data_IF_448837781359
#
_entry.id   IF_448837781359
#
_cell.length_a   1.000
_cell.length_b   1.000
_cell.length_c   1.000
_cell.angle_alpha   90.00
_cell.angle_beta   90.00
_cell.angle_gamma   90.00
#
_symmetry.space_group_name_H-M   'P 1'
#
loop_
_entity.id
_entity.type
_entity.pdbx_description
1 polymer ?
#
# COMPACT_ATOMS: atom_id res chain seq x y z
N UNK A 1 1.30 -11.23 36.91
CA UNK A 1 0.19 -12.40 35.75
C UNK A 1 0.15 -12.08 34.55
N UNK A 2 -0.07 -10.63 34.40
CA UNK A 2 -0.66 -10.33 33.31
C UNK A 2 -0.10 -10.45 31.81
N UNK A 3 1.52 -10.41 31.78
CA UNK A 3 2.03 -11.20 30.68
C UNK A 3 1.75 -12.77 30.11
N UNK A 4 1.42 -13.43 31.26
CA UNK A 4 0.74 -14.60 30.49
C UNK A 4 -0.88 -14.51 29.82
N UNK A 5 -1.43 -13.74 31.02
CA UNK A 5 -2.95 -13.42 30.22
C UNK A 5 -3.04 -13.02 28.90
N UNK A 6 -2.09 -11.84 28.48
CA UNK A 6 -1.92 -11.04 27.20
C UNK A 6 -1.58 -12.38 26.34
N UNK A 7 -0.75 -13.48 26.45
CA UNK A 7 -0.08 -14.32 25.64
C UNK A 7 -1.35 -15.03 25.68
N UNK A 8 -2.02 -15.74 26.18
CA UNK A 8 -2.96 -16.71 26.50
C UNK A 8 -4.51 -16.04 25.02
N UNK A 9 -4.32 -14.63 25.35
CA UNK A 9 -5.13 -13.95 24.68
C UNK A 9 -5.39 -14.06 22.99
N UNK A 10 -3.37 -13.48 22.80
CA UNK A 10 -2.66 -13.48 21.50
C UNK A 10 -2.98 -15.42 21.23
N UNK A 11 -2.88 -16.11 21.63
CA UNK A 11 -3.15 -17.45 21.36
C UNK A 11 -4.32 -17.71 20.46
N UNK A 12 -5.29 -17.01 21.33
CA UNK A 12 -7.13 -17.56 20.97
C UNK A 12 -7.25 -16.62 19.60
N UNK A 13 -6.23 -15.27 19.71
CA UNK A 13 -6.36 -14.62 18.49
C UNK A 13 -5.87 -15.16 17.38
N UNK A 14 -5.22 -16.46 17.20
CA UNK A 14 -4.50 -17.21 16.23
C UNK A 14 -3.28 -16.47 15.92
N UNK A 15 -2.59 -15.38 16.17
CA UNK A 15 -1.32 -14.58 16.33
C UNK A 15 -0.15 -15.66 16.19
N UNK A 16 -0.08 -16.45 16.72
CA UNK A 16 1.11 -17.87 16.57
C UNK A 16 1.01 -19.32 15.61
N UNK A 17 -0.15 -18.85 14.64
CA UNK A 17 -0.29 -20.65 14.13
C UNK A 17 0.67 -19.87 13.09
N UNK A 18 1.50 -20.92 13.08
CA UNK A 18 2.62 -21.51 11.94
C UNK A 18 3.86 -20.53 11.80
N UNK A 19 4.07 -19.84 13.09
CA UNK A 19 4.91 -18.37 13.33
C UNK A 19 5.51 -18.80 14.75
N UNK A 20 6.99 -17.95 14.85
CA UNK A 20 7.73 -18.54 15.64
C UNK A 20 7.02 -17.89 17.12
N UNK A 21 7.33 -18.71 17.97
CA UNK A 21 6.26 -18.16 19.54
C UNK A 21 7.26 -17.32 20.45
N UNK A 22 8.83 -17.53 20.23
CA UNK A 22 9.30 -16.58 21.16
C UNK A 22 8.94 -15.24 20.56
N UNK A 23 8.72 -14.55 19.49
CA UNK A 23 8.52 -12.81 18.96
C UNK A 23 7.34 -12.82 19.53
N UNK A 24 6.35 -13.68 20.03
CA UNK A 24 5.13 -13.68 20.93
C UNK A 24 4.96 -13.58 22.62
N UNK A 25 6.09 -13.71 22.69
CA UNK A 25 6.28 -13.89 23.98
C UNK A 25 7.44 -12.56 24.52
N UNK A 26 7.79 -11.91 23.75
CA UNK A 26 8.52 -10.44 23.93
C UNK A 26 7.66 -9.90 23.79
N UNK A 27 6.58 -9.56 22.92
CA UNK A 27 5.32 -8.79 22.37
C UNK A 27 4.84 -8.82 23.84
N UNK A 28 4.02 -9.88 24.36
CA UNK A 28 3.27 -9.65 25.43
C UNK A 28 4.19 -9.83 26.73
N UNK A 29 5.53 -9.14 27.08
CA UNK A 29 6.36 -8.79 28.23
C UNK A 29 6.32 -7.31 28.05
N UNK A 30 7.11 -6.76 26.40
CA UNK A 30 6.68 -5.14 26.09
C UNK A 30 5.63 -5.00 26.72
N UNK A 31 4.39 -5.46 26.24
CA UNK A 31 3.12 -4.30 26.53
C UNK A 31 2.64 -4.97 28.29
N UNK A 32 2.94 -5.97 28.80
CA UNK A 32 2.71 -6.06 29.87
C UNK A 32 3.52 -5.22 30.68
N UNK A 33 4.87 -4.55 30.65
CA UNK A 33 5.42 -3.87 30.66
C UNK A 33 5.28 -2.16 31.00
N UNK A 34 4.72 -2.24 29.91
CA UNK A 34 4.19 -0.76 29.62
C UNK A 34 2.88 -0.28 30.48
N UNK A 35 1.84 -1.45 30.53
CA UNK A 35 0.62 -1.93 31.68
C UNK A 35 0.88 -1.09 32.72
N UNK A 36 2.35 -1.86 33.77
CA UNK A 36 2.54 -1.66 34.94
C UNK A 36 3.76 -0.27 34.90
N UNK A 37 3.72 0.68 33.71
CA UNK A 37 4.67 1.98 34.08
C UNK A 37 6.21 1.52 34.20
N UNK A 38 6.56 0.03 34.02
CA UNK A 38 7.97 -0.74 33.71
C UNK A 38 8.56 -0.06 32.64
N UNK A 39 9.74 0.80 32.77
CA UNK A 39 10.31 1.49 30.94
C UNK A 39 11.44 0.41 30.89
N UNK A 40 11.12 -0.74 30.06
CA UNK A 40 12.37 -1.45 29.21
C UNK A 40 12.01 -1.05 27.58
N UNK A 41 13.41 -1.38 27.42
CA UNK A 41 14.10 -0.93 26.04
C UNK A 41 13.68 -2.21 25.01
N UNK A 42 13.29 -2.00 23.85
CA UNK A 42 13.07 -3.11 23.17
C UNK A 42 14.09 -4.14 22.88
N UNK A 43 15.49 -3.23 22.90
CA UNK A 43 16.69 -4.16 22.83
C UNK A 43 16.91 -4.92 24.24
N UNK A 44 16.49 -4.37 25.22
CA UNK A 44 16.88 -5.55 26.45
C UNK A 44 15.60 -6.76 26.04
N UNK A 45 14.55 -6.80 25.84
CA UNK A 45 13.50 -7.82 25.53
C UNK A 45 13.97 -9.12 24.25
N UNK A 46 14.53 -8.30 23.05
CA UNK A 46 15.19 -8.90 22.42
C UNK A 46 16.37 -9.52 22.24
N UNK A 47 17.19 -9.30 23.51
CA UNK A 47 18.65 -10.02 23.86
C UNK A 47 18.01 -11.07 24.48
N UNK A 48 17.23 -11.12 25.40
CA UNK A 48 16.67 -12.50 26.59
C UNK A 48 15.76 -13.10 25.17
N UNK A 49 14.96 -12.53 24.16
CA UNK A 49 13.80 -13.56 23.47
C UNK A 49 14.62 -14.22 22.69
N UNK A 50 15.79 -14.01 21.71
CA UNK A 50 16.24 -13.94 20.91
C UNK A 50 15.47 -13.76 19.22
N UNK A 51 14.93 -12.85 18.94
CA UNK A 51 14.50 -12.56 18.02
C UNK A 51 14.78 -11.04 17.27
N UNK A 52 14.36 -11.02 15.86
CA UNK A 52 14.63 -9.66 15.19
C UNK A 52 13.89 -8.49 15.84
N UNK A 53 14.45 -7.31 15.89
CA UNK A 53 13.64 -6.16 15.65
C UNK A 53 12.77 -5.96 15.07
N UNK A 54 12.62 -6.01 13.92
CA UNK A 54 11.50 -6.02 12.73
C UNK A 54 10.37 -7.10 13.26
N UNK A 55 10.83 -8.21 13.67
CA UNK A 55 9.81 -9.51 14.02
C UNK A 55 8.85 -8.92 15.03
N UNK A 56 9.73 -8.51 16.01
CA UNK A 56 9.22 -7.80 17.20
C UNK A 56 8.08 -6.78 17.15
N UNK A 57 8.22 -5.83 16.52
CA UNK A 57 7.54 -4.59 15.90
C UNK A 57 6.63 -5.09 15.29
N UNK A 58 6.55 -6.26 14.18
CA UNK A 58 5.36 -6.92 13.27
C UNK A 58 4.27 -7.86 14.29
N UNK A 59 4.81 -7.89 15.28
CA UNK A 59 4.00 -8.69 16.38
C UNK A 59 3.26 -7.73 17.33
N UNK A 60 3.61 -6.61 17.27
CA UNK A 60 3.14 -5.58 18.13
C UNK A 60 1.79 -4.78 17.34
N UNK A 61 2.19 -4.45 16.16
CA UNK A 61 1.53 -4.14 14.89
C UNK A 61 0.28 -4.82 14.80
N UNK A 62 0.23 -6.58 14.52
CA UNK A 62 -0.50 -7.62 14.30
C UNK A 62 -1.99 -7.38 15.82
N UNK A 63 -0.98 -7.27 17.22
CA UNK A 63 -1.82 -6.80 18.45
C UNK A 63 -2.68 -5.92 18.31
N UNK A 64 -1.99 -4.65 17.83
CA UNK A 64 -3.23 -3.40 18.10
C UNK A 64 -3.98 -3.63 16.64
N UNK A 65 -4.27 -4.54 16.05
CA UNK A 65 -5.07 -4.58 15.16
C UNK A 65 -6.23 -5.59 15.36
N UNK A 66 -6.09 -6.60 16.76
CA UNK A 66 -6.79 -6.84 17.48
C UNK A 66 -8.08 -6.10 18.21
N UNK A 67 -8.94 -6.57 18.55
CA UNK A 67 -9.77 -6.22 19.48
C UNK A 67 -9.71 -5.66 20.83
N UNK A 68 -8.48 -6.28 22.11
CA UNK A 68 -7.72 -6.43 23.00
C UNK A 68 -7.49 -5.30 22.96
N UNK A 69 -6.45 -4.58 21.87
CA UNK A 69 -5.70 -3.80 22.01
C UNK A 69 -6.37 -2.29 22.53
N UNK A 70 -7.86 -2.40 22.48
CA UNK A 70 -8.67 -1.08 22.16
C UNK A 70 -9.04 -1.39 24.11
N UNK A 71 -9.12 -2.08 24.64
CA UNK A 71 -9.42 -2.14 26.38
C UNK A 71 -8.24 -1.73 26.81
N UNK A 72 -8.76 -0.74 28.06
CA UNK A 72 -7.76 -0.31 28.94
C UNK A 72 -7.59 -1.45 30.07
N UNK A 73 -5.96 -0.84 30.42
CA UNK A 73 -5.73 -1.87 31.43
C UNK A 73 -6.31 -2.68 32.53
N UNK A 74 -7.41 -1.90 33.29
CA UNK A 74 -8.52 -2.26 34.41
C UNK A 74 -9.61 -2.97 33.32
N UNK A 75 -10.09 -3.02 32.06
CA UNK A 75 -10.54 -4.12 31.63
C UNK A 75 -10.22 -5.05 30.73
N UNK A 76 -9.08 -5.06 30.57
CA UNK A 76 -8.47 -6.08 30.36
C UNK A 76 -7.92 -7.00 31.45
N UNK A 77 -8.07 -6.67 32.27
CA UNK A 77 -7.80 -7.35 33.75
C UNK A 77 -9.12 -7.92 34.41
N UNK A 78 -9.83 -7.29 34.03
CA UNK A 78 -11.79 -8.23 34.52
C UNK A 78 -12.11 -8.76 33.23
N UNK A 79 -12.39 -8.33 31.96
CA UNK A 79 -12.63 -8.94 31.40
C UNK A 79 -12.12 -9.66 29.89
N UNK A 80 -12.88 -10.92 29.78
CA UNK A 80 -12.10 -11.30 28.39
C UNK A 80 -13.50 -11.57 27.34
N UNK A 81 -12.53 -11.84 26.16
CA UNK A 81 -13.27 -10.58 24.85
C UNK A 81 -13.50 -12.56 25.20
N UNK A 82 -14.73 -13.06 24.05
CA UNK A 82 -15.08 -14.33 23.93
C UNK A 82 -14.58 -14.74 21.81
N UNK A 83 -14.86 -13.25 21.13
CA UNK A 83 -14.45 -13.27 20.08
C UNK A 83 -13.28 -13.22 19.47
N UNK A 84 -12.89 -14.27 18.47
CA UNK A 84 -11.84 -15.03 17.61
C UNK A 84 -11.02 -13.58 16.54
N UNK A 85 -9.81 -13.37 16.13
CA UNK A 85 -9.99 -12.95 15.23
C UNK A 85 -8.87 -14.29 14.26
N UNK A 86 -8.65 -13.98 12.81
CA UNK A 86 -8.22 -14.44 11.81
C UNK A 86 -6.70 -14.57 11.72
N UNK A 87 -5.98 -15.64 11.21
CA UNK A 87 -4.33 -15.33 10.89
C UNK A 87 -3.99 -14.58 10.68
N UNK A 88 -2.84 -14.04 11.24
CA UNK A 88 -2.17 -12.67 9.89
C UNK A 88 -2.41 -13.42 8.89
N UNK A 89 -2.31 -14.57 8.13
CA UNK A 89 -1.42 -15.14 6.80
C UNK A 89 -3.06 -14.72 6.14
N UNK A 90 -4.28 -14.77 6.69
CA UNK A 90 -5.18 -14.77 5.94
C UNK A 90 -6.07 -13.26 6.15
N UNK A 91 -5.40 -12.74 7.01
CA UNK A 91 -6.11 -11.12 7.10
C UNK A 91 -5.22 -10.20 5.81
N UNK A 92 -3.87 -10.73 5.96
CA UNK A 92 -3.13 -10.08 4.72
C UNK A 92 -3.45 -10.25 3.50
N UNK A 93 -3.82 -11.90 3.36
CA UNK A 93 -4.42 -12.21 1.69
C UNK A 93 -5.60 -11.56 1.25
N UNK A 94 -6.80 -11.57 2.18
CA UNK A 94 -7.43 -10.68 2.21
C UNK A 94 -7.34 -9.49 1.83
N UNK A 95 -6.72 -8.20 2.45
CA UNK A 95 -5.92 -7.21 2.49
C UNK A 95 -5.42 -6.81 0.65
N UNK A 96 -4.54 -7.56 0.60
CA UNK A 96 -4.56 -7.91 -1.34
C UNK A 96 -5.25 -8.03 -1.78
N UNK A 97 -6.36 -9.14 -1.82
CA UNK A 97 -7.10 -8.91 -2.59
C UNK A 97 -8.07 -7.93 -3.02
N UNK A 98 -8.24 -6.91 -1.68
CA UNK A 98 -9.34 -5.82 -1.56
C UNK A 98 -8.49 -4.39 -2.49
N UNK A 99 -7.35 -4.90 -2.13
CA UNK A 99 -5.69 -4.04 -2.52
C UNK A 99 -5.98 -3.63 -4.05
N UNK A 100 -5.87 -4.73 -4.92
CA UNK A 100 -6.26 -5.37 -6.18
C UNK A 100 -7.47 -4.61 -6.91
N UNK A 101 -8.86 -5.49 -6.08
CA UNK A 101 -9.82 -4.64 -6.49
C UNK A 101 -10.28 -3.43 -6.46
N UNK A 102 -9.68 -2.65 -5.50
CA UNK A 102 -9.99 -1.04 -5.71
C UNK A 102 -8.93 -0.06 -6.54
N UNK A 103 -7.64 -1.16 -6.87
CA UNK A 103 -7.07 -0.73 -8.29
C UNK A 103 -7.53 -0.55 -9.53
N UNK A 104 -8.40 -1.61 -9.71
CA UNK A 104 -9.08 -1.67 -10.90
C UNK A 104 -10.37 -0.56 -11.05
N UNK A 105 -11.12 -0.65 -9.98
CA UNK A 105 -12.07 0.24 -9.46
C UNK A 105 -11.82 1.87 -10.21
N UNK A 106 -10.44 1.62 -9.11
CA UNK A 106 -9.89 3.19 -10.03
C UNK A 106 -9.70 3.24 -10.92
N UNK A 107 -9.03 2.44 -11.83
CA UNK A 107 -8.47 2.24 -13.09
C UNK A 107 -9.67 2.60 -14.03
N UNK A 108 -11.06 2.09 -13.50
CA UNK A 108 -11.88 2.02 -14.91
C UNK A 108 -12.28 3.41 -14.94
N UNK A 109 -12.75 3.67 -13.95
CA UNK A 109 -13.15 5.55 -13.26
C UNK A 109 -11.71 6.26 -13.55
N UNK A 110 -10.45 6.05 -13.73
CA UNK A 110 -9.70 6.42 -14.84
C UNK A 110 -10.21 7.07 -16.16
N UNK A 111 -9.92 5.78 -16.52
CA UNK A 111 -10.73 5.57 -17.96
C UNK A 111 -11.75 6.29 -18.38
N UNK A 112 -13.31 6.19 -17.78
CA UNK A 112 -14.31 7.01 -17.57
C UNK A 112 -13.94 8.27 -18.32
N UNK A 113 -12.93 9.34 -16.89
CA UNK A 113 -12.70 10.32 -16.95
C UNK A 113 -12.12 10.84 -18.36
N UNK A 114 -11.52 9.93 -18.48
CA UNK A 114 -10.18 10.04 -19.67
C UNK A 114 -11.29 10.26 -21.14
N UNK A 115 -11.97 9.56 -21.34
CA UNK A 115 -13.52 9.43 -22.06
C UNK A 115 -14.17 10.95 -22.27
N UNK A 116 -14.73 11.72 -21.21
CA UNK A 116 -15.32 12.44 -20.61
C UNK A 116 -14.48 13.38 -21.18
N UNK A 117 -13.41 13.83 -20.89
CA UNK A 117 -12.01 15.07 -21.15
C UNK A 117 -12.11 14.75 -22.54
N UNK A 118 -12.04 13.57 -23.18
CA UNK A 118 -12.12 13.93 -24.80
C UNK A 118 -13.48 14.39 -25.95
N UNK A 119 -13.94 13.67 -25.36
CA UNK A 119 -15.30 14.41 -25.15
C UNK A 119 -16.02 15.77 -25.80
N UNK A 120 -14.90 16.40 -24.50
CA UNK A 120 -15.23 17.67 -24.63
C UNK A 120 -14.47 18.34 -25.08
N UNK A 121 -12.90 17.67 -25.39
CA UNK A 121 -12.02 18.14 -26.35
C UNK A 121 -12.88 18.27 -27.89
N UNK A 122 -12.98 17.35 -28.62
CA UNK A 122 -14.03 16.91 -29.59
C UNK A 122 -14.37 17.90 -29.68
N UNK A 123 -15.93 18.26 -28.77
CA UNK A 123 -16.86 19.66 -29.08
C UNK A 123 -16.24 20.60 -29.35
N UNK A 124 -14.82 21.25 -27.93
CA UNK A 124 -14.49 22.15 -28.65
C UNK A 124 -13.78 22.57 -29.96
N UNK A 125 -12.70 21.67 -30.12
CA UNK A 125 -12.62 21.76 -31.42
C UNK A 125 -13.44 21.77 -32.54
N UNK A 126 -14.48 21.13 -32.40
CA UNK A 126 -15.63 21.08 -34.01
C UNK A 126 -16.10 22.84 -33.89
N UNK A 127 -16.50 23.21 -32.58
CA UNK A 127 -17.04 24.69 -32.50
C UNK A 127 -16.16 25.66 -33.26
N UNK A 128 -15.19 25.78 -32.30
CA UNK A 128 -13.96 26.31 -32.83
C UNK A 128 -13.53 26.54 -34.53
N UNK A 129 -13.73 25.41 -35.07
CA UNK A 129 -13.97 24.87 -36.66
C UNK A 129 -14.62 26.25 -37.21
N UNK A 130 -16.15 26.06 -36.71
CA UNK A 130 -16.98 26.25 -37.27
C UNK A 130 -16.93 27.58 -37.19
N UNK A 131 -16.33 28.45 -35.83
CA UNK A 131 -16.45 29.90 -35.88
C UNK A 131 -15.12 30.44 -37.01
N UNK A 132 -14.59 29.50 -37.49
CA UNK A 132 -12.97 30.09 -38.19
C UNK A 132 -14.13 31.10 -39.21
N UNK A 133 -13.58 32.65 -39.60
CA UNK A 133 -13.91 33.31 -40.57
C UNK A 133 -13.96 32.47 -41.48
N UNK A 134 -14.54 31.84 -43.04
CA UNK A 134 -14.63 31.97 -44.30
C UNK A 134 -14.27 32.67 -44.58
N UNK A 135 -13.01 33.26 -45.51
CA UNK A 135 -11.95 34.19 -46.22
C UNK A 135 -13.20 34.25 -47.52
N UNK A 136 -14.08 35.31 -47.79
CA UNK A 136 -14.48 35.36 -49.55
C UNK A 136 -13.69 37.00 -49.71
N UNK A 137 -13.53 36.62 -51.24
CA UNK A 137 -12.75 37.30 -52.08
C UNK A 137 -11.42 37.20 -52.37
N UNK A 138 -11.19 38.00 -53.48
CA UNK A 138 -10.10 37.88 -54.40
C UNK A 138 -8.36 37.58 -53.59
N UNK A 139 -8.55 37.42 -52.16
CA UNK A 139 -7.59 36.81 -51.20
C UNK A 139 -7.63 35.40 -51.14
N UNK A 140 -8.74 34.58 -51.39
CA UNK A 140 -8.78 33.62 -51.08
C UNK A 140 -8.06 32.65 -51.49
N UNK A 141 -6.99 33.29 -52.84
CA UNK A 141 -6.20 32.18 -53.73
C UNK A 141 -4.75 32.39 -52.84
N UNK A 142 -4.47 33.52 -51.94
CA UNK A 142 -2.96 33.41 -51.14
C UNK A 142 -2.74 32.37 -50.40
N UNK A 143 -4.35 31.69 -49.81
CA UNK A 143 -3.65 30.59 -48.47
C UNK A 143 -3.40 28.98 -48.80
N UNK A 144 -2.99 28.99 -50.38
CA UNK A 144 -2.82 28.38 -51.13
C UNK A 144 -1.25 27.51 -50.89
N UNK A 145 -0.25 28.58 -50.94
CA UNK A 145 1.18 28.44 -50.85
C UNK A 145 1.20 28.14 -49.01
N UNK A 146 1.26 27.05 -47.96
CA UNK A 146 1.88 27.41 -47.07
C UNK A 146 2.06 25.87 -46.64
N UNK A 147 2.38 24.74 -47.45
CA UNK A 147 3.39 23.15 -46.75
C UNK A 147 4.14 23.87 -47.16
N UNK A 148 4.92 24.26 -45.78
CA UNK A 148 6.74 23.33 -45.56
C UNK A 148 6.50 24.13 -43.66
N UNK A 149 6.21 23.56 -43.12
CA UNK A 149 6.91 23.15 -41.26
C UNK A 149 6.89 22.23 -40.71
N UNK A 150 7.22 21.14 -41.44
CA UNK A 150 7.32 20.09 -40.34
C UNK A 150 7.36 20.47 -38.77
N UNK A 151 6.62 19.95 -38.08
CA UNK A 151 7.21 19.54 -36.31
C UNK A 151 6.99 17.79 -36.40
N UNK A 152 7.84 16.98 -36.01
CA UNK A 152 7.78 15.76 -36.37
C UNK A 152 7.29 15.04 -35.51
N UNK A 153 6.86 13.67 -36.03
CA UNK A 153 6.12 12.07 -35.38
C UNK A 153 6.94 11.89 -33.96
N UNK A 154 6.32 11.64 -33.40
CA UNK A 154 6.91 9.96 -32.64
C UNK A 154 7.77 10.14 -31.59
N UNK A 155 7.24 9.82 -30.15
CA UNK A 155 7.73 9.09 -29.15
C UNK A 155 7.28 7.95 -28.84
N UNK A 156 7.44 6.90 -30.22
CA UNK A 156 7.44 5.17 -29.75
C UNK A 156 8.87 4.98 -29.67
N UNK A 157 9.45 3.98 -28.79
CA UNK A 157 10.64 4.01 -28.76
C UNK A 157 10.79 3.25 -29.55
N UNK A 158 12.23 3.12 -29.74
CA UNK A 158 13.84 1.68 -30.13
C UNK A 158 14.49 1.05 -28.74
N UNK A 159 13.97 -0.37 -28.44
CA UNK A 159 15.19 -1.28 -28.16
C UNK A 159 15.99 -0.74 -28.89
N UNK A 160 17.45 -1.40 -28.59
CA UNK A 160 18.79 -1.91 -29.24
C UNK A 160 18.92 -3.26 -28.44
N UNK A 161 19.25 -4.22 -29.15
CA UNK A 161 19.77 -5.77 -28.34
C UNK A 161 21.45 -5.63 -28.17
N UNK A 162 21.65 -6.32 -27.14
CA UNK A 162 22.66 -6.86 -26.95
C UNK A 162 22.99 -7.51 -25.01
N UNK A 163 22.88 -8.78 -24.66
CA UNK A 163 22.89 -9.56 -23.77
C UNK A 163 24.59 -9.53 -23.06
N UNK A 164 24.67 -10.42 -22.03
CA UNK A 164 24.62 -11.22 -20.89
C UNK A 164 25.19 -10.98 -19.80
N UNK A 165 24.30 -10.97 -18.55
CA UNK A 165 25.50 -11.62 -17.50
C UNK A 165 26.36 -10.71 -16.77
N UNK A 166 26.10 -9.94 -15.17
CA UNK A 166 27.28 -11.06 -14.90
C UNK A 166 26.97 -10.34 -13.15
N UNK A 167 26.34 -11.51 -12.26
CA UNK A 167 26.26 -11.53 -10.81
C UNK A 167 27.41 -10.88 -10.31
N UNK A 168 27.39 -9.59 -9.46
CA UNK A 168 27.87 -9.50 -8.35
C UNK A 168 27.10 -8.79 -7.38
N UNK A 169 26.51 -9.73 -6.21
CA UNK A 169 27.33 -10.43 -5.00
C UNK A 169 28.29 -8.78 -3.72
N UNK A 170 27.38 -8.45 -3.25
CA UNK A 170 27.96 -7.92 -1.78
C UNK A 170 28.49 -6.99 -1.64
N UNK A 171 28.34 -6.77 -0.15
CA UNK A 171 27.98 -6.66 1.30
C UNK A 171 27.63 -5.41 1.81
N UNK A 172 26.51 -5.83 2.35
CA UNK A 172 26.54 -4.90 4.39
C UNK A 172 27.87 -4.52 4.34
N UNK A 173 28.11 -3.57 4.84
CA UNK A 173 28.34 -2.46 6.04
C UNK A 173 27.15 -1.99 7.02
#
# INVERSE_FOLDING_TARGET
>A
MTALRLLQRMKRDWMHTGRRPSGLCGAALLVAARMHDFRRTVKEVISVVKVCESTLRKRLMEFEDTPTSQLTVDEFMKIDLEGECDPPSYTAGQRKLRMKQLEQVLSKKLEDVEGEISSYQDAIEIELENSRPKAKGALANLTRDGESGCVPHGFEGLLGPAAPSVWLSRPRC
#
